data_IF_134417862191
#
_entry.id   IF_134417862191
#
_cell.length_a   1.000
_cell.length_b   1.000
_cell.length_c   1.000
_cell.angle_alpha   90.00
_cell.angle_beta   90.00
_cell.angle_gamma   90.00
#
_symmetry.space_group_name_H-M   'P 1'
#
loop_
_entity.id
_entity.type
_entity.pdbx_description
1 polymer ?
#
# COMPACT_ATOMS: atom_id res chain seq x y z
N UNK A 1 -0.64 -15.11 9.96
CA UNK A 1 0.36 -14.30 9.17
C UNK A 1 1.80 -15.38 9.62
N UNK A 2 2.29 -15.35 10.49
CA UNK A 2 3.41 -16.52 11.01
C UNK A 2 3.42 -17.79 10.90
N UNK A 3 2.87 -18.37 11.15
CA UNK A 3 2.73 -19.99 10.86
C UNK A 3 2.08 -19.87 9.04
N UNK A 4 1.31 -18.91 8.68
CA UNK A 4 1.15 -19.20 7.37
C UNK A 4 2.83 -18.87 6.11
N UNK A 5 3.22 -18.00 6.74
CA UNK A 5 4.71 -18.32 6.00
C UNK A 5 5.66 -19.53 6.55
N UNK A 6 5.82 -19.84 7.41
CA UNK A 6 6.58 -20.69 7.88
C UNK A 6 5.97 -21.86 7.27
N UNK A 7 5.25 -22.21 7.84
CA UNK A 7 4.55 -23.48 7.18
C UNK A 7 4.48 -24.06 5.85
N UNK A 8 3.61 -23.00 5.15
CA UNK A 8 3.70 -23.66 3.58
C UNK A 8 3.97 -22.27 2.44
N UNK A 9 4.92 -21.16 3.16
CA UNK A 9 6.10 -20.48 2.14
C UNK A 9 7.31 -21.03 1.17
N UNK A 10 7.72 -20.70 0.66
CA UNK A 10 8.17 -21.30 -0.42
C UNK A 10 10.16 -20.17 0.08
N UNK A 11 11.21 -20.90 -0.52
CA UNK A 11 12.08 -19.65 -0.69
C UNK A 11 12.97 -20.37 0.99
N UNK A 12 13.05 -18.83 1.77
CA UNK A 12 13.69 -18.59 3.13
C UNK A 12 12.64 -18.47 3.95
N UNK A 13 11.63 -18.97 3.58
CA UNK A 13 10.25 -18.87 4.29
C UNK A 13 10.51 -18.77 5.94
N UNK A 14 11.42 -19.55 6.64
CA UNK A 14 11.41 -19.28 8.12
C UNK A 14 12.31 -17.67 8.59
N UNK A 15 13.30 -17.44 7.12
CA UNK A 15 13.68 -15.97 7.97
C UNK A 15 12.80 -15.31 7.30
N UNK A 16 12.06 -14.96 6.59
CA UNK A 16 10.98 -14.21 6.22
C UNK A 16 9.98 -14.23 7.48
N UNK A 17 9.09 -15.65 7.78
CA UNK A 17 8.22 -15.46 8.85
C UNK A 17 9.07 -14.80 10.30
N UNK A 18 9.81 -15.19 10.43
CA UNK A 18 10.68 -14.24 11.84
C UNK A 18 10.83 -13.14 11.52
N UNK A 19 11.38 -12.51 10.47
CA UNK A 19 11.48 -10.99 10.12
C UNK A 19 10.33 -10.50 10.04
N UNK A 20 8.97 -10.80 9.72
CA UNK A 20 8.04 -10.37 9.64
C UNK A 20 6.98 -9.99 11.08
N UNK A 21 7.61 -11.08 11.99
CA UNK A 21 7.35 -11.19 13.29
C UNK A 21 8.03 -10.09 14.00
N UNK A 22 9.27 -10.39 13.91
CA UNK A 22 9.78 -9.09 14.61
C UNK A 22 9.73 -7.64 14.15
N UNK A 23 9.42 -7.36 13.05
CA UNK A 23 9.14 -6.26 12.52
C UNK A 23 8.19 -5.70 13.31
N UNK A 24 7.15 -6.53 13.19
CA UNK A 24 6.04 -6.25 13.57
C UNK A 24 5.45 -6.41 15.13
N UNK A 25 6.44 -7.04 15.68
CA UNK A 25 5.98 -7.32 17.13
C UNK A 25 6.79 -6.34 17.57
N UNK A 26 7.41 -5.44 16.93
CA UNK A 26 8.90 -4.31 17.21
C UNK A 26 7.27 -3.11 17.60
N UNK A 27 6.73 -3.01 16.05
CA UNK A 27 5.58 -1.66 16.03
C UNK A 27 4.75 -1.78 16.90
N UNK A 28 4.25 -2.99 17.03
CA UNK A 28 2.82 -2.99 18.03
C UNK A 28 3.44 -2.95 19.25
N UNK A 29 4.76 -3.36 20.05
CA UNK A 29 4.99 -2.81 21.29
C UNK A 29 4.88 -1.33 21.60
N UNK A 30 5.85 -0.66 20.48
CA UNK A 30 5.94 0.95 20.63
C UNK A 30 4.12 1.69 20.37
N UNK A 31 3.48 1.00 19.80
CA UNK A 31 2.02 1.30 19.48
C UNK A 31 1.27 1.28 20.98
N UNK A 32 1.68 -0.16 21.50
CA UNK A 32 0.87 -0.15 22.66
C UNK A 32 1.21 0.58 24.16
N UNK A 33 2.82 1.27 24.00
CA UNK A 33 3.29 2.18 24.97
C UNK A 33 2.67 3.11 24.47
N UNK A 34 2.54 3.73 23.08
CA UNK A 34 1.35 4.78 23.03
C UNK A 34 0.13 5.05 23.12
N UNK A 35 -0.95 3.56 23.28
CA UNK A 35 -1.91 3.69 23.54
C UNK A 35 -2.03 3.51 25.45
N UNK A 36 -0.95 2.88 25.96
CA UNK A 36 -1.02 3.08 27.35
C UNK A 36 -0.43 4.68 27.62
N UNK A 37 0.32 5.44 27.48
CA UNK A 37 0.40 6.66 27.79
C UNK A 37 -0.69 7.85 27.78
N UNK A 38 -1.37 7.68 26.45
CA UNK A 38 -3.03 8.00 26.00
C UNK A 38 -3.91 7.67 27.41
N UNK A 39 -4.40 6.42 27.61
CA UNK A 39 -5.29 5.98 28.91
C UNK A 39 -4.77 6.84 29.91
N UNK A 40 -3.27 6.10 30.51
CA UNK A 40 -2.70 6.83 31.57
C UNK A 40 -3.02 8.41 31.64
N UNK A 41 -3.12 9.16 30.49
CA UNK A 41 -3.18 10.59 29.78
C UNK A 41 -4.53 11.22 30.30
N UNK A 42 -5.63 10.66 29.81
CA UNK A 42 -6.96 10.37 29.49
C UNK A 42 -7.68 10.00 30.26
N UNK A 43 -7.40 9.15 31.02
CA UNK A 43 -8.58 8.21 31.55
C UNK A 43 -9.41 7.38 30.86
N UNK A 44 -9.16 7.32 29.36
CA UNK A 44 -9.98 6.76 28.63
C UNK A 44 -9.49 6.08 27.27
N UNK A 45 -10.02 5.11 26.70
CA UNK A 45 -9.73 4.61 25.48
C UNK A 45 -10.16 4.61 24.30
N UNK A 46 -11.57 5.44 24.53
CA UNK A 46 -12.61 6.16 23.81
C UNK A 46 -11.53 6.80 22.30
N UNK A 47 -11.50 6.88 20.93
CA UNK A 47 -11.11 7.50 20.47
C UNK A 47 -11.97 8.46 20.19
N UNK A 48 -13.23 8.40 19.92
CA UNK A 48 -14.09 9.79 19.99
C UNK A 48 -13.93 10.74 20.77
N UNK A 49 -13.76 10.22 22.02
CA UNK A 49 -14.25 11.54 23.68
C UNK A 49 -12.55 12.17 23.67
N UNK A 50 -11.63 11.01 23.56
CA UNK A 50 -10.01 11.68 23.10
C UNK A 50 -10.05 12.60 22.41
N UNK A 51 -10.54 12.64 20.74
CA UNK A 51 -10.86 13.19 19.50
C UNK A 51 -11.40 14.52 20.02
N UNK A 52 -12.69 14.42 20.90
CA UNK A 52 -13.74 15.54 20.86
C UNK A 52 -12.75 16.71 22.46
N UNK A 53 -12.54 15.79 23.06
CA UNK A 53 -11.75 16.75 24.44
C UNK A 53 -10.59 17.32 23.97
N UNK A 54 -10.16 16.70 23.42
CA UNK A 54 -8.40 17.08 22.91
C UNK A 54 -7.52 16.87 24.38
N UNK A 55 -6.19 16.77 23.69
CA UNK A 55 -5.05 16.87 25.01
C UNK A 55 -5.09 17.63 25.58
N UNK A 56 -5.35 19.16 25.28
CA UNK A 56 -4.52 20.35 25.76
C UNK A 56 -5.25 20.39 27.54
N UNK A 57 -6.71 19.78 27.44
CA UNK A 57 -7.42 19.76 28.98
C UNK A 57 -6.66 19.29 30.19
N UNK A 58 -5.53 18.08 29.61
CA UNK A 58 -4.72 17.10 30.27
C UNK A 58 -3.07 17.18 30.52
N UNK A 59 -3.02 16.74 31.75
CA UNK A 59 -1.00 16.86 32.14
C UNK A 59 -0.93 15.74 31.88
N UNK A 60 -0.28 15.62 30.54
CA UNK A 60 0.10 14.20 29.78
C UNK A 60 1.44 13.50 30.20
N UNK A 61 1.55 12.27 30.38
CA UNK A 61 2.47 11.66 31.31
C UNK A 61 3.97 11.96 31.00
N UNK A 62 3.68 12.19 29.40
CA UNK A 62 5.30 12.31 28.85
C UNK A 62 4.88 13.42 27.67
N UNK A 63 5.62 14.06 27.00
CA UNK A 63 5.84 15.07 25.97
C UNK A 63 4.44 14.37 24.80
N UNK A 64 3.21 14.85 24.47
CA UNK A 64 2.49 14.74 23.51
C UNK A 64 2.67 14.52 22.48
N UNK A 65 3.70 14.74 21.89
CA UNK A 65 5.02 14.55 20.69
C UNK A 65 5.75 12.67 20.68
N UNK A 66 6.04 12.87 21.95
CA UNK A 66 6.61 11.32 22.15
C UNK A 66 5.45 10.25 22.13
N UNK A 67 4.42 10.39 22.36
CA UNK A 67 3.23 9.93 22.32
C UNK A 67 3.00 9.35 20.86
N UNK A 68 2.82 10.62 19.99
CA UNK A 68 2.33 10.45 18.92
C UNK A 68 3.86 9.81 18.20
N UNK A 69 4.93 10.39 18.33
CA UNK A 69 5.99 9.08 17.24
C UNK A 69 5.49 7.57 17.68
N UNK A 70 5.50 7.20 18.86
CA UNK A 70 5.45 5.63 19.23
C UNK A 70 4.05 4.87 18.50
N UNK A 71 2.87 5.77 18.48
CA UNK A 71 1.85 5.29 17.50
C UNK A 71 2.45 5.84 16.37
N UNK A 72 3.34 6.56 15.77
CA UNK A 72 3.51 6.76 14.62
C UNK A 72 4.39 5.64 13.84
N UNK A 73 5.41 5.06 14.76
CA UNK A 73 6.31 4.45 14.29
C UNK A 73 5.60 2.72 14.51
N UNK A 74 4.59 2.31 15.04
CA UNK A 74 3.63 1.58 14.69
C UNK A 74 3.48 1.42 14.04
N UNK A 75 2.23 2.44 13.32
CA UNK A 75 1.79 2.49 12.06
C UNK A 75 2.33 2.56 11.04
N UNK A 76 3.95 3.25 10.87
CA UNK A 76 4.52 3.26 9.60
C UNK A 76 5.46 1.97 9.47
N UNK A 77 5.78 1.04 10.44
CA UNK A 77 6.18 -0.36 10.50
C UNK A 77 4.83 -1.10 9.12
N UNK A 78 3.61 -0.92 10.03
CA UNK A 78 2.46 -1.03 9.08
C UNK A 78 1.99 -0.88 7.58
N UNK A 79 2.40 0.11 7.21
CA UNK A 79 2.12 1.41 6.29
C UNK A 79 3.67 0.79 5.46
N UNK A 80 4.27 0.03 5.51
CA UNK A 80 5.90 0.13 5.00
C UNK A 80 6.48 1.40 4.67
N UNK A 81 6.67 2.50 5.88
CA UNK A 81 7.56 3.83 5.81
C UNK A 81 8.76 3.42 5.66
N UNK A 82 9.15 4.13 4.15
CA UNK A 82 10.97 4.19 4.56
C UNK A 82 11.33 4.80 5.92
N UNK A 83 12.80 4.53 6.85
CA UNK A 83 13.34 3.08 6.45
C UNK A 83 12.22 1.83 6.87
N UNK A 84 11.13 1.40 7.44
CA UNK A 84 10.75 0.72 7.84
C UNK A 84 9.74 -0.58 7.04
N UNK A 85 10.08 -0.50 6.19
CA UNK A 85 9.42 -1.49 4.76
C UNK A 85 10.33 -2.64 4.68
N UNK A 86 11.66 -2.70 4.81
CA UNK A 86 12.03 -4.10 4.66
C UNK A 86 11.73 -5.62 5.04
N UNK A 87 11.00 -5.82 5.75
CA UNK A 87 10.32 -6.82 6.12
C UNK A 87 8.74 -7.82 4.81
N UNK A 88 8.14 -6.32 3.99
CA UNK A 88 7.76 -6.19 3.30
C UNK A 88 7.79 -7.39 1.71
N UNK A 89 9.21 -6.93 1.41
CA UNK A 89 9.07 -7.50 0.22
C UNK A 89 9.89 -9.29 0.47
N UNK A 90 10.00 -9.67 1.56
CA UNK A 90 10.53 -11.08 2.22
C UNK A 90 9.15 -11.78 2.59
N UNK A 91 8.41 -10.46 3.18
CA UNK A 91 6.73 -11.67 3.66
C UNK A 91 6.79 -12.05 2.72
N UNK A 92 6.02 -11.16 1.73
CA UNK A 92 5.33 -11.43 0.35
C UNK A 92 5.96 -12.24 -0.59
N UNK A 93 7.43 -12.11 -1.04
CA UNK A 93 8.35 -13.46 -1.79
C UNK A 93 7.74 -14.80 -1.27
N UNK A 94 7.91 -15.05 -0.24
CA UNK A 94 8.20 -16.05 0.48
C UNK A 94 7.05 -16.95 1.03
N UNK A 95 6.02 -16.02 0.98
CA UNK A 95 4.21 -16.42 1.58
C UNK A 95 3.50 -16.95 0.43
N UNK A 96 2.77 -17.78 0.74
CA UNK A 96 1.92 -18.39 -0.31
C UNK A 96 0.71 -17.37 -0.56
N UNK A 97 0.65 -17.71 -2.17
CA UNK A 97 -0.17 -16.88 -2.83
C UNK A 97 -1.54 -16.01 -2.23
N UNK A 98 -2.30 -16.93 -1.38
CA UNK A 98 -3.60 -16.28 -0.85
C UNK A 98 -2.76 -15.25 0.63
N UNK A 99 -2.54 -15.88 1.10
CA UNK A 99 -1.24 -15.16 2.12
C UNK A 99 -0.71 -13.86 1.73
N UNK A 100 0.17 -13.65 0.63
CA UNK A 100 0.01 -12.23 0.07
C UNK A 100 -1.04 -11.33 -0.38
N UNK A 101 -2.49 -12.17 -0.72
CA UNK A 101 -3.60 -11.17 -1.24
C UNK A 101 -4.25 -10.36 -0.14
N UNK A 102 -3.90 -11.19 0.95
CA UNK A 102 -4.85 -11.01 2.58
C UNK A 102 -3.62 -9.70 3.05
N UNK A 103 -2.48 -10.12 2.78
CA UNK A 103 -1.35 -9.29 3.22
C UNK A 103 -1.33 -8.12 2.74
N UNK A 104 -1.27 -7.66 1.23
CA UNK A 104 -1.07 -6.77 0.75
C UNK A 104 -2.46 -5.73 0.57
N UNK A 105 -3.65 -6.55 0.49
CA UNK A 105 -5.41 -6.19 0.27
C UNK A 105 -6.08 -5.61 1.57
N UNK A 106 -5.31 -6.26 2.58
CA UNK A 106 -5.79 -5.71 3.81
C UNK A 106 -5.09 -5.29 5.21
N UNK A 107 -3.89 -5.82 5.07
CA UNK A 107 -3.25 -5.92 6.31
C UNK A 107 -2.14 -4.27 6.64
N UNK A 108 -1.70 -4.21 5.13
CA UNK A 108 -0.93 -2.71 5.25
C UNK A 108 -1.81 -1.57 5.38
N UNK A 109 -3.30 -1.49 5.25
CA UNK A 109 -4.19 -0.54 5.49
C UNK A 109 -4.31 -0.01 6.64
N UNK A 110 -4.37 -0.89 7.80
CA UNK A 110 -4.16 -0.79 8.91
C UNK A 110 -3.61 0.65 9.34
N UNK A 111 -2.16 0.46 9.25
CA UNK A 111 -1.39 1.54 9.15
C UNK A 111 -1.57 2.99 8.86
N UNK A 112 -2.41 2.86 7.45
CA UNK A 112 -2.88 4.68 7.17
C UNK A 112 -3.94 4.83 7.64
N UNK A 113 -4.89 3.41 7.99
CA UNK A 113 -6.10 4.00 9.01
C UNK A 113 -6.29 4.45 10.27
N UNK A 114 -4.47 3.56 10.89
CA UNK A 114 -4.41 4.53 12.41
C UNK A 114 -3.74 5.73 12.12
N UNK A 115 -3.33 6.10 11.51
CA UNK A 115 -2.40 7.06 10.80
C UNK A 115 -3.50 8.37 11.11
N UNK A 116 -4.67 8.05 10.45
CA UNK A 116 -5.79 8.86 10.29
C UNK A 116 -6.65 9.10 11.10
N UNK A 117 -7.07 8.40 11.89
CA UNK A 117 -7.16 7.94 13.19
C UNK A 117 -7.00 8.04 14.70
N UNK A 118 -5.91 8.27 14.59
CA UNK A 118 -5.19 8.23 15.81
C UNK A 118 -3.88 9.57 15.50
N UNK A 119 -3.26 9.03 14.81
CA UNK A 119 -2.27 10.64 14.28
C UNK A 119 -2.70 11.64 13.94
N UNK A 120 -3.49 11.85 12.80
CA UNK A 120 -3.82 13.21 12.67
C UNK A 120 -5.62 13.28 13.44
N UNK A 121 -6.32 12.63 14.40
CA UNK A 121 -7.36 12.76 14.51
C UNK A 121 -7.07 13.28 16.13
N UNK A 122 -6.36 12.53 16.47
CA UNK A 122 -5.59 12.77 18.42
C UNK A 122 -5.18 14.05 18.52
N UNK A 123 -3.84 14.05 17.60
CA UNK A 123 -2.66 14.92 17.78
C UNK A 123 -2.63 16.12 16.87
N UNK A 124 -3.72 16.70 16.31
CA UNK A 124 -3.46 17.53 14.68
C UNK A 124 -2.36 18.49 14.94
N UNK A 125 -2.26 19.55 15.95
CA UNK A 125 -1.08 20.32 16.38
C UNK A 125 0.27 19.77 16.08
N UNK A 126 0.61 18.09 16.49
CA UNK A 126 1.72 17.24 16.54
C UNK A 126 2.09 17.17 15.21
N UNK A 127 0.91 16.42 14.11
CA UNK A 127 0.58 16.25 12.89
C UNK A 127 1.17 17.31 12.07
N UNK A 128 0.37 18.55 12.21
CA UNK A 128 1.02 19.75 11.58
C UNK A 128 2.40 19.75 11.86
N UNK A 129 2.92 20.07 12.86
CA UNK A 129 4.54 20.36 13.64
C UNK A 129 5.24 19.54 12.46
N UNK A 130 5.13 18.10 12.81
CA UNK A 130 6.03 17.08 12.01
C UNK A 130 5.65 16.77 10.62
N UNK A 131 4.31 17.11 10.01
CA UNK A 131 4.07 17.20 8.60
C UNK A 131 5.17 17.85 7.72
N UNK A 132 5.95 18.46 7.71
CA UNK A 132 6.97 18.34 6.95
C UNK A 132 8.10 17.20 6.91
N UNK A 133 8.77 16.61 8.03
CA UNK A 133 9.92 15.53 7.53
C UNK A 133 8.73 14.27 7.35
N UNK A 134 7.74 14.22 7.52
CA UNK A 134 6.79 13.38 7.31
C UNK A 134 6.39 13.19 5.53
N UNK A 135 6.08 14.08 5.38
CA UNK A 135 5.96 14.49 3.71
C UNK A 135 7.13 13.96 2.94
N UNK A 136 8.14 14.95 3.29
CA UNK A 136 9.67 13.96 3.12
C UNK A 136 10.41 12.46 3.34
N UNK A 137 9.74 12.19 4.10
CA UNK A 137 9.80 10.58 3.94
C UNK A 137 8.85 9.97 3.04
N UNK A 138 7.44 10.71 3.23
CA UNK A 138 6.47 10.00 1.85
C UNK A 138 7.02 9.79 0.38
N UNK A 139 7.84 11.06 0.20
CA UNK A 139 8.73 11.41 -1.14
C UNK A 139 10.11 10.40 -1.40
N UNK A 140 10.56 10.25 -0.27
CA UNK A 140 11.44 9.19 0.07
C UNK A 140 11.40 8.02 -0.22
N UNK A 141 10.22 7.33 0.29
CA UNK A 141 9.46 5.85 0.18
C UNK A 141 8.86 6.18 -1.38
N UNK A 142 8.01 7.00 -1.88
CA UNK A 142 7.75 7.32 -3.23
C UNK A 142 9.04 6.66 -4.23
N UNK A 143 9.91 7.57 -4.20
CA UNK A 143 11.18 7.58 -5.24
C UNK A 143 11.92 6.56 -4.92
N UNK A 144 12.42 5.94 -3.79
CA UNK A 144 12.86 4.74 -3.02
C UNK A 144 12.40 3.65 -3.80
N UNK A 145 11.29 3.36 -3.22
CA UNK A 145 10.48 2.35 -3.60
C UNK A 145 10.32 1.96 -4.43
N UNK A 146 9.53 2.97 -5.88
CA UNK A 146 10.05 2.62 -7.43
C UNK A 146 11.36 2.57 -7.77
N UNK A 147 12.19 3.09 -7.35
CA UNK A 147 13.72 3.00 -7.95
C UNK A 147 14.39 1.36 -8.09
N UNK A 148 13.63 0.85 -6.79
CA UNK A 148 14.22 -0.56 -5.89
C UNK A 148 13.14 -1.63 -6.68
N UNK A 149 12.41 -1.26 -6.99
CA UNK A 149 11.27 -2.26 -8.15
C UNK A 149 12.15 -2.40 -9.02
N UNK A 150 12.90 -1.05 -9.91
CA UNK A 150 12.91 -1.56 -11.27
C UNK A 150 14.04 -2.51 -11.29
N UNK A 151 14.86 -2.69 -10.15
CA UNK A 151 16.08 -4.02 -10.36
C UNK A 151 15.49 -5.02 -9.84
N UNK A 152 14.19 -5.05 -9.48
CA UNK A 152 13.35 -6.63 -8.75
C UNK A 152 13.84 -7.63 -9.85
N UNK A 153 14.24 -8.76 -10.00
CA UNK A 153 13.94 -9.94 -11.02
C UNK A 153 13.09 -10.77 -10.94
N UNK A 154 12.87 -11.19 -9.69
CA UNK A 154 11.56 -11.64 -9.17
C UNK A 154 10.14 -11.05 -9.19
N UNK A 155 8.84 -11.61 -9.49
CA UNK A 155 7.91 -11.21 -10.11
C UNK A 155 7.21 -10.83 -8.49
N UNK A 156 7.23 -11.65 -7.36
CA UNK A 156 6.62 -11.37 -6.24
C UNK A 156 7.22 -10.03 -5.81
N UNK A 157 8.25 -10.04 -5.73
CA UNK A 157 9.27 -9.32 -5.18
C UNK A 157 8.57 -7.62 -5.97
N UNK A 158 9.09 -7.99 -7.16
CA UNK A 158 8.74 -6.50 -8.15
C UNK A 158 7.23 -5.94 -7.51
N UNK A 159 6.30 -6.92 -7.07
CA UNK A 159 4.87 -6.39 -6.42
C UNK A 159 4.63 -6.06 -5.43
N UNK A 160 5.98 -6.69 -4.65
CA UNK A 160 5.79 -6.28 -3.17
C UNK A 160 6.31 -4.94 -3.09
N UNK A 161 7.53 -4.51 -3.79
CA UNK A 161 8.37 -3.33 -3.38
C UNK A 161 7.31 -2.03 -4.70
N UNK A 162 7.02 -2.34 -5.55
CA UNK A 162 5.87 -1.44 -6.00
C UNK A 162 4.90 -1.11 -5.07
N UNK A 163 4.49 -1.99 -3.92
CA UNK A 163 3.63 -1.27 -3.06
C UNK A 163 3.92 -0.56 -1.88
N UNK A 164 5.39 -0.67 -1.79
CA UNK A 164 6.06 0.69 -0.83
C UNK A 164 6.37 2.08 -1.20
N UNK A 165 5.97 1.85 -2.98
CA UNK A 165 5.76 3.00 -3.36
C UNK A 165 4.53 3.78 -3.04
N UNK A 166 3.51 3.17 -3.37
CA UNK A 166 2.21 3.23 -3.36
C UNK A 166 1.68 3.69 -1.92
N UNK A 167 2.50 3.23 -1.23
CA UNK A 167 2.11 3.97 0.30
C UNK A 167 2.69 5.05 0.99
N UNK A 168 3.46 5.19 -0.19
CA UNK A 168 4.37 6.72 0.03
C UNK A 168 3.37 7.71 -0.39
N UNK A 169 2.58 7.43 -1.60
CA UNK A 169 1.31 7.92 -1.91
C UNK A 169 0.28 8.22 -0.40
N UNK A 170 -0.08 7.64 0.30
CA UNK A 170 -0.65 7.50 1.09
C UNK A 170 -0.46 8.39 2.33
N UNK A 171 1.16 8.08 2.23
CA UNK A 171 1.50 8.79 3.88
C UNK A 171 1.33 10.51 3.30
N UNK A 172 1.82 10.56 1.89
CA UNK A 172 1.67 12.11 1.61
C UNK A 172 0.28 12.48 1.48
N UNK A 173 -0.76 12.07 1.15
CA UNK A 173 -2.14 12.09 1.40
C UNK A 173 -2.35 12.57 2.79
N UNK A 174 -1.75 11.68 3.77
CA UNK A 174 -2.17 11.91 4.78
C UNK A 174 -1.45 12.94 5.95
N UNK A 175 -0.27 13.17 5.28
CA UNK A 175 0.20 14.20 6.02
C UNK A 175 0.41 15.90 5.30
N UNK A 176 -0.31 15.53 4.45
CA UNK A 176 -0.93 16.75 3.42
C UNK A 176 -2.05 17.45 4.45
N UNK A 177 -2.78 16.91 5.31
CA UNK A 177 -3.23 17.30 5.65
C UNK A 177 -4.89 18.16 5.34
N UNK A 178 -5.30 17.95 4.28
CA UNK A 178 -6.04 18.42 3.87
C UNK A 178 -7.39 17.41 3.40
N UNK A 179 -8.37 17.36 3.65
CA UNK A 179 -9.88 16.73 3.44
C UNK A 179 -9.41 16.12 1.96
N UNK A 180 -9.28 16.91 1.06
CA UNK A 180 -9.14 15.88 -0.39
C UNK A 180 -8.32 15.50 -0.39
N UNK A 181 -6.84 15.61 0.13
CA UNK A 181 -5.60 14.69 0.18
C UNK A 181 -5.99 13.53 1.02
N UNK A 182 -6.97 14.03 2.06
CA UNK A 182 -7.32 12.70 3.47
C UNK A 182 -7.91 11.52 2.64
N UNK A 183 -8.95 12.14 1.47
CA UNK A 183 -10.02 11.30 0.94
C UNK A 183 -9.58 10.19 -0.16
N UNK A 184 -8.64 11.21 -0.69
CA UNK A 184 -7.27 10.50 -1.70
C UNK A 184 -6.41 9.34 -0.99
N UNK A 185 -6.23 9.51 0.45
CA UNK A 185 -5.78 8.48 0.89
C UNK A 185 -6.05 7.18 1.46
N UNK A 186 -7.71 7.44 1.31
CA UNK A 186 -8.39 6.42 2.26
C UNK A 186 -8.62 5.78 1.03
N UNK A 187 -8.97 6.20 -0.49
CA UNK A 187 -9.38 6.05 -1.64
C UNK A 187 -8.21 4.80 -2.04
N UNK A 188 -6.71 5.68 -1.82
CA UNK A 188 -5.40 4.92 -2.43
C UNK A 188 -5.62 3.49 -1.55
N UNK A 189 -5.69 3.37 -0.35
CA UNK A 189 -5.43 1.95 0.49
C UNK A 189 -6.58 1.73 0.05
N UNK A 190 -8.08 1.46 -0.37
CA UNK A 190 -8.79 0.71 -0.72
C UNK A 190 -8.09 0.38 -2.43
N UNK A 191 -7.82 1.19 -3.61
CA UNK A 191 -8.21 1.15 -4.56
C UNK A 191 -6.36 -0.19 -4.47
N UNK A 192 -5.86 0.24 -4.22
CA UNK A 192 -4.37 -0.33 -3.70
C UNK A 192 -4.55 -1.69 -3.44
N UNK A 193 -5.73 -1.56 -2.54
CA UNK A 193 -5.64 -3.57 -1.94
C UNK A 193 -6.23 -4.30 -3.24
N UNK A 194 -7.42 -3.78 -3.66
CA UNK A 194 -8.07 -4.48 -4.78
C UNK A 194 -6.78 -4.43 -6.21
N UNK A 195 -6.12 -3.49 -6.26
CA UNK A 195 -5.28 -3.82 -7.56
C UNK A 195 -3.77 -4.66 -6.86
N UNK A 196 -3.53 -4.46 -6.00
CA UNK A 196 -2.40 -5.03 -5.63
C UNK A 196 -2.81 -6.78 -5.92
N UNK A 197 -3.88 -7.31 -4.77
CA UNK A 197 -5.07 -8.64 -5.03
C UNK A 197 -4.67 -8.95 -5.49
N UNK A 198 -5.03 -8.19 -6.89
CA UNK A 198 -5.29 -9.09 -8.46
C UNK A 198 -4.05 -9.07 -8.94
N UNK A 199 -2.93 -8.50 -8.31
CA UNK A 199 -1.72 -8.57 -9.10
C UNK A 199 -1.06 -9.91 -8.68
N UNK A 200 -1.05 -9.75 -7.35
CA UNK A 200 -0.80 -11.24 -6.40
C UNK A 200 -1.29 -12.37 -6.83
N UNK A 201 -2.75 -12.59 -6.77
CA UNK A 201 -3.47 -13.61 -7.36
C UNK A 201 -2.89 -13.58 -8.79
N UNK A 202 -2.77 -13.37 -9.78
CA UNK A 202 -2.62 -13.67 -11.20
C UNK A 202 -0.60 -13.89 -10.80
N UNK A 203 0.10 -13.03 -10.14
CA UNK A 203 1.53 -13.80 -9.90
C UNK A 203 1.36 -15.06 -9.64
N UNK A 204 0.10 -16.06 -8.40
CA UNK A 204 0.04 -16.98 -8.28
C UNK A 204 -0.30 -17.91 -9.52
N UNK A 205 -1.12 -17.46 -10.27
CA UNK A 205 -1.45 -18.35 -11.68
C UNK A 205 -0.27 -18.62 -12.48
N UNK A 206 0.51 -17.61 -13.20
CA UNK A 206 1.57 -17.74 -13.54
C UNK A 206 2.27 -18.33 -13.29
N UNK A 207 3.06 -18.15 -11.76
CA UNK A 207 3.51 -19.13 -11.13
C UNK A 207 3.63 -20.16 -10.75
N UNK A 208 2.12 -20.46 -10.66
CA UNK A 208 1.49 -22.23 -10.68
C UNK A 208 1.13 -23.08 -12.08
N UNK A 209 1.20 -22.51 -12.89
CA UNK A 209 1.32 -22.90 -14.21
C UNK A 209 2.40 -23.14 -14.97
N UNK A 210 3.24 -22.42 -14.43
CA UNK A 210 4.83 -21.97 -15.79
C UNK A 210 5.99 -22.51 -13.98
N UNK A 211 5.80 -22.89 -13.23
CA UNK A 211 6.65 -22.88 -12.09
C UNK A 211 8.10 -21.75 -12.01
N UNK A 212 7.24 -21.10 -12.37
CA UNK A 212 9.07 -19.62 -12.65
C UNK A 212 8.46 -18.59 -12.22
N UNK A 213 9.64 -17.95 -11.31
CA UNK A 213 9.12 -16.72 -11.02
C UNK A 213 9.68 -15.65 -11.15
N UNK A 214 10.64 -15.92 -11.68
CA UNK A 214 11.65 -14.99 -12.51
C UNK A 214 12.10 -14.24 -13.51
N UNK A 215 11.65 -13.10 -13.53
CA UNK A 215 11.22 -12.17 -14.71
C UNK A 215 12.47 -12.52 -16.06
N UNK A 216 13.75 -12.97 -15.78
CA UNK A 216 14.69 -12.77 -16.69
C UNK A 216 14.07 -14.38 -17.51
N UNK A 217 13.56 -15.46 -17.03
CA UNK A 217 12.90 -16.51 -17.19
C UNK A 217 11.89 -16.79 -17.79
N UNK A 218 10.78 -15.86 -18.11
CA UNK A 218 9.52 -15.65 -18.23
C UNK A 218 9.66 -15.27 -19.87
N UNK A 219 8.60 -15.18 -20.70
CA UNK A 219 8.32 -14.94 -22.15
C UNK A 219 7.08 -15.19 -22.81
N UNK A 220 6.80 -14.47 -23.61
CA UNK A 220 5.71 -15.04 -24.51
C UNK A 220 4.15 -15.60 -23.82
N UNK A 221 4.16 -15.59 -22.51
CA UNK A 221 2.73 -16.78 -21.87
C UNK A 221 1.23 -15.86 -22.65
N UNK A 222 1.25 -14.87 -23.00
CA UNK A 222 0.06 -14.45 -23.84
C UNK A 222 -0.66 -15.46 -24.62
N UNK A 223 0.19 -15.85 -25.30
CA UNK A 223 -0.25 -17.20 -26.28
C UNK A 223 -0.60 -18.30 -25.27
N UNK A 224 -0.84 -18.48 -24.41
CA UNK A 224 -0.91 -19.84 -23.45
C UNK A 224 -1.77 -19.51 -22.80
N UNK A 225 -1.53 -18.32 -21.76
CA UNK A 225 -2.78 -18.03 -20.89
C UNK A 225 -3.22 -16.46 -21.19
N UNK A 226 -4.33 -16.29 -22.49
CA UNK A 226 -4.76 -15.15 -22.89
C UNK A 226 -5.47 -14.38 -21.86
N UNK A 227 -6.36 -15.21 -21.27
CA UNK A 227 -7.34 -14.44 -19.84
C UNK A 227 -6.30 -14.42 -18.89
N UNK A 228 -5.17 -14.44 -18.41
CA UNK A 228 -4.69 -14.15 -17.09
C UNK A 228 -3.68 -12.91 -17.59
N UNK A 229 -3.29 -13.10 -19.12
CA UNK A 229 -2.37 -11.91 -19.70
C UNK A 229 -3.47 -10.79 -19.58
N UNK A 230 -4.49 -10.74 -20.40
CA UNK A 230 -5.30 -9.59 -20.49
C UNK A 230 -5.87 -9.00 -18.62
N UNK A 231 -6.16 -9.87 -17.90
CA UNK A 231 -6.68 -9.46 -16.43
C UNK A 231 -5.14 -8.53 -15.97
N UNK A 232 -3.78 -9.97 -16.27
CA UNK A 232 -2.86 -9.08 -15.42
C UNK A 232 -2.51 -7.45 -16.05
N UNK A 233 -2.69 -7.32 -17.54
CA UNK A 233 -2.74 -5.66 -18.23
C UNK A 233 -3.28 -4.66 -17.36
N UNK A 234 -4.77 -5.60 -17.27
CA UNK A 234 -5.53 -4.57 -16.76
C UNK A 234 -4.95 -4.17 -14.93
N UNK A 235 -4.86 -5.14 -14.33
CA UNK A 235 -4.64 -4.56 -13.01
C UNK A 235 -2.69 -3.57 -13.26
N UNK A 236 -2.36 -4.15 -14.05
CA UNK A 236 -0.85 -3.73 -14.01
C UNK A 236 -1.15 -1.96 -14.51
N UNK A 237 -1.71 -1.65 -15.58
CA UNK A 237 -2.63 -0.60 -16.12
C UNK A 237 -3.25 0.38 -14.87
N UNK A 238 -3.94 -0.82 -13.96
CA UNK A 238 -4.45 0.24 -12.74
C UNK A 238 -3.47 0.67 -11.83
N UNK A 239 -3.08 -0.26 -11.72
CA UNK A 239 -1.19 0.70 -10.78
C UNK A 239 -0.78 1.31 -11.21
N UNK A 240 -0.81 1.73 -12.64
CA UNK A 240 0.23 2.55 -12.78
C UNK A 240 -0.29 3.89 -13.05
N UNK A 241 -2.15 3.75 -12.07
CA UNK A 241 -2.81 4.99 -12.76
C UNK A 241 -3.44 5.37 -13.67
N UNK A 242 -3.54 4.49 -14.74
CA UNK A 242 -3.88 4.66 -16.00
C UNK A 242 -5.98 5.15 -15.53
N UNK A 243 -6.05 6.32 -16.63
CA UNK A 243 -7.86 6.52 -16.07
C UNK A 243 -8.62 5.95 -16.25
N UNK A 244 -9.92 5.88 -15.67
CA UNK A 244 -11.33 5.01 -15.50
C UNK A 244 -10.84 3.61 -14.61
N UNK A 245 -9.16 3.96 -14.67
CA UNK A 245 -9.05 2.79 -12.93
C UNK A 245 -9.53 3.35 -11.91
N UNK A 246 -9.28 2.35 -10.67
CA UNK A 246 -9.63 2.98 -9.28
C UNK A 246 -8.21 3.65 -8.60
N UNK A 247 -6.94 2.90 -9.39
CA UNK A 247 -5.60 3.94 -9.10
C UNK A 247 -5.50 5.30 -9.25
N UNK A 248 -5.76 5.29 -10.69
CA UNK A 248 -5.69 7.14 -11.00
C UNK A 248 -6.73 7.79 -9.91
N UNK A 249 -8.23 7.45 -10.05
CA UNK A 249 -9.11 8.23 -9.12
C UNK A 249 -8.21 8.92 -7.95
N UNK A 250 -7.97 7.33 -6.93
CA UNK A 250 -7.28 7.67 -5.52
C UNK A 250 -6.18 8.79 -5.75
N UNK A 251 -4.94 8.34 -6.59
CA UNK A 251 -3.65 9.21 -6.68
C UNK A 251 -3.91 10.27 -7.49
N UNK A 252 -5.04 10.91 -7.71
CA UNK A 252 -5.28 12.11 -8.46
C UNK A 252 -5.79 12.61 -7.27
N UNK A 253 -6.72 12.47 -7.04
CA UNK A 253 -7.36 13.09 -5.57
C UNK A 253 -6.00 13.24 -3.85
N UNK A 254 -5.15 12.21 -4.42
CA UNK A 254 -3.93 12.22 -3.21
C UNK A 254 -3.18 13.77 -3.67
N UNK A 255 -2.50 13.62 -4.80
CA UNK A 255 -1.91 14.89 -5.61
C UNK A 255 -2.60 16.12 -5.42
N UNK A 256 -3.64 16.47 -6.05
CA UNK A 256 -4.31 17.49 -6.22
C UNK A 256 -4.76 18.14 -4.57
N UNK A 257 -5.13 17.19 -3.93
CA UNK A 257 -5.40 17.61 -2.24
C UNK A 257 -3.87 17.82 -1.64
N UNK A 258 -3.03 17.40 -2.16
CA UNK A 258 -1.44 17.77 -1.27
C UNK A 258 -0.86 18.95 -2.04
N UNK A 259 -0.92 18.99 -3.39
CA UNK A 259 -0.61 20.05 -3.92
C UNK A 259 -1.12 21.49 -3.52
N UNK A 260 -2.63 21.66 -3.32
CA UNK A 260 -3.28 22.47 -2.92
C UNK A 260 -3.41 22.98 -1.05
N UNK A 261 -2.55 22.23 -0.25
CA UNK A 261 -2.97 22.29 0.99
C UNK A 261 -1.64 23.49 1.48
N UNK A 262 -2.18 24.00 2.65
CA UNK A 262 -0.92 24.92 3.58
C UNK A 262 -0.41 24.44 4.27
N UNK A 263 -0.27 23.42 4.23
CA UNK A 263 0.42 22.80 5.99
C UNK A 263 1.76 22.34 5.87
N UNK A 264 2.26 22.22 4.69
CA UNK A 264 4.14 22.50 4.71
C UNK A 264 4.63 23.43 3.96
N UNK A 265 5.20 24.37 4.04
CA UNK A 265 5.69 25.03 2.93
C UNK A 265 6.66 24.82 1.61
N UNK A 266 5.99 24.87 1.03
CA UNK A 266 6.79 24.22 -0.44
C UNK A 266 6.24 22.76 -0.68
N UNK A 267 5.03 22.37 -0.32
CA UNK A 267 4.18 21.54 -0.15
C UNK A 267 4.22 20.74 -1.89
N UNK A 268 3.78 21.74 -2.53
CA UNK A 268 4.06 21.98 -4.34
C UNK A 268 5.13 20.91 -5.21
N UNK A 269 6.63 21.14 -4.08
CA UNK A 269 7.54 20.66 -4.65
C UNK A 269 8.07 19.32 -4.23
N UNK A 270 7.28 18.68 -3.26
CA UNK A 270 7.14 17.17 -2.71
C UNK A 270 5.83 16.78 -3.40
N UNK A 271 5.08 17.41 -4.05
CA UNK A 271 3.99 17.03 -4.37
C UNK A 271 4.38 16.62 -6.10
N UNK A 272 5.04 17.48 -6.49
CA UNK A 272 5.22 17.46 -7.91
C UNK A 272 6.70 16.00 -7.96
N UNK A 273 7.34 16.28 -6.83
CA UNK A 273 8.43 14.92 -6.34
C UNK A 273 7.68 13.90 -6.47
N UNK A 274 6.95 13.59 -5.84
CA UNK A 274 5.86 12.64 -5.61
C UNK A 274 5.58 11.80 -6.91
N UNK A 275 4.39 12.95 -7.72
CA UNK A 275 4.07 12.09 -9.61
C UNK A 275 4.97 11.93 -10.26
N UNK A 276 6.81 12.40 -9.92
CA UNK A 276 7.24 11.87 -10.63
C UNK A 276 7.60 10.34 -10.42
N UNK A 277 7.39 10.14 -9.48
CA UNK A 277 7.25 8.27 -9.02
C UNK A 277 6.19 7.23 -9.91
N UNK A 278 5.04 7.95 -10.72
CA UNK A 278 4.14 7.43 -11.43
C UNK A 278 4.89 7.04 -12.48
N UNK A 279 6.02 7.86 -12.87
CA UNK A 279 6.68 7.36 -14.73
C UNK A 279 7.60 6.51 -14.28
N UNK A 280 8.23 6.32 -12.96
CA UNK A 280 9.10 5.01 -12.54
C UNK A 280 8.09 4.30 -12.50
N UNK A 281 6.81 4.22 -11.64
CA UNK A 281 5.87 3.29 -11.52
C UNK A 281 5.12 2.43 -13.19
N UNK A 282 5.47 3.19 -14.37
CA UNK A 282 4.59 2.78 -15.29
C UNK A 282 5.96 2.36 -15.96
N UNK A 283 7.28 2.72 -16.14
CA UNK A 283 8.58 1.50 -16.41
C UNK A 283 8.81 0.78 -15.94
N UNK A 284 8.50 0.20 -14.73
CA UNK A 284 8.65 -1.26 -13.81
C UNK A 284 7.80 -1.93 -14.44
N UNK A 285 6.34 -1.65 -14.55
CA UNK A 285 5.09 -1.79 -14.89
C UNK A 285 4.81 -2.92 -16.08
N UNK A 286 5.53 -1.72 -17.11
CA UNK A 286 4.89 -2.28 -18.67
C UNK A 286 6.51 -3.23 -18.90
N UNK A 287 7.26 -3.13 -18.29
CA UNK A 287 8.79 -3.75 -18.08
C UNK A 287 8.13 -5.16 -17.62
N UNK A 288 7.49 -5.15 -16.49
CA UNK A 288 7.03 -6.57 -15.81
C UNK A 288 6.17 -7.48 -17.22
N UNK A 289 5.60 -6.56 -16.99
CA UNK A 289 4.20 -7.72 -18.22
C UNK A 289 4.50 -7.65 -19.52
N UNK A 290 5.54 -6.69 -20.35
CA UNK A 290 6.48 -7.20 -21.41
C UNK A 290 7.35 -8.39 -21.10
N UNK A 291 7.75 -8.56 -19.97
CA UNK A 291 8.79 -9.98 -19.91
C UNK A 291 8.05 -11.05 -19.49
N UNK A 292 6.96 -10.90 -18.97
CA UNK A 292 5.94 -11.99 -18.83
C UNK A 292 4.81 -12.75 -19.88
N UNK A 293 4.22 -11.39 -20.60
CA UNK A 293 3.57 -11.99 -21.57
C UNK A 293 4.04 -11.58 -23.33
N UNK A 294 4.22 -10.88 -23.48
CA UNK A 294 4.19 -10.12 -24.37
C UNK A 294 6.17 -10.11 -25.21
N UNK A 295 6.69 -10.86 -24.73
CA UNK A 295 8.21 -11.24 -25.17
C UNK A 295 7.92 -12.24 -25.88
N UNK A 296 9.34 -12.84 -26.52
CA UNK A 296 9.10 -13.82 -27.81
C UNK A 296 8.77 -15.33 -26.43
N UNK A 297 8.15 -15.77 -27.40
CA UNK A 297 7.54 -16.86 -26.92
C UNK A 297 8.68 -18.01 -26.49
N UNK A 298 8.49 -18.97 -25.81
CA UNK A 298 9.40 -19.93 -25.09
C UNK A 298 8.91 -21.16 -25.28
N UNK A 299 9.46 -22.24 -25.67
CA UNK A 299 8.93 -23.29 -26.05
C UNK A 299 8.40 -24.38 -24.90
N UNK A 300 9.40 -24.20 -24.23
CA UNK A 300 9.43 -25.02 -22.29
C UNK A 300 7.91 -24.43 -21.75
N UNK A 301 7.23 -23.58 -22.20
CA UNK A 301 5.54 -23.10 -21.69
C UNK A 301 5.12 -23.85 -23.09
N UNK A 302 4.96 -24.47 -23.66
CA UNK A 302 4.23 -24.82 -24.97
C UNK A 302 2.65 -25.66 -24.10
N UNK A 303 1.80 -25.67 -23.93
CA UNK A 303 0.63 -26.34 -23.92
C UNK A 303 0.12 -26.24 -21.78
N UNK A 304 0.72 -25.00 -21.22
CA UNK A 304 0.26 -24.77 -20.18
C UNK A 304 -0.97 -24.02 -20.26
N UNK A 305 -1.75 -24.09 -18.79
CA UNK A 305 -3.11 -23.99 -18.93
C UNK A 305 -3.66 -22.75 -18.98
N UNK A 306 -4.28 -21.84 -19.37
CA UNK A 306 -5.31 -20.60 -18.76
C UNK A 306 -5.30 -20.84 -17.54
N UNK A 307 -6.63 -19.96 -17.39
CA UNK A 307 -7.39 -19.77 -16.04
C UNK A 307 -8.36 -20.51 -16.12
N UNK A 308 -8.88 -21.43 -14.93
CA UNK A 308 -10.43 -22.44 -14.87
C UNK A 308 -11.48 -21.53 -14.55
N UNK A 309 -12.50 -21.75 -14.36
CA UNK A 309 -13.55 -21.36 -13.85
C UNK A 309 -13.57 -20.07 -12.73
N UNK A 310 -13.20 -21.14 -11.62
CA UNK A 310 -13.55 -20.27 -10.27
C UNK A 310 -12.42 -19.26 -10.80
N UNK A 311 -11.16 -19.61 -11.01
CA UNK A 311 -10.45 -18.17 -11.41
C UNK A 311 -10.60 -17.29 -12.27
N UNK A 312 -11.11 -17.37 -13.24
CA UNK A 312 -12.01 -16.16 -13.87
C UNK A 312 -13.30 -15.74 -13.04
N UNK A 313 -14.03 -15.82 -12.22
CA UNK A 313 -14.81 -15.49 -11.50
C UNK A 313 -14.54 -14.43 -10.32
N UNK A 314 -12.80 -14.83 -9.52
CA UNK A 314 -12.67 -13.71 -8.67
C UNK A 314 -11.44 -12.57 -9.31
N UNK A 315 -10.89 -13.68 -10.21
CA UNK A 315 -10.52 -12.33 -11.63
C UNK A 315 -11.71 -11.26 -12.01
N UNK A 316 -12.59 -11.43 -12.31
CA UNK A 316 -13.71 -10.84 -12.85
C UNK A 316 -14.23 -9.46 -11.71
N UNK A 317 -14.60 -10.39 -10.20
CA UNK A 317 -15.03 -9.94 -9.81
C UNK A 317 -13.70 -8.42 -9.13
N UNK A 318 -12.81 -8.66 -9.19
CA UNK A 318 -11.69 -7.24 -8.58
C UNK A 318 -11.32 -6.49 -9.69
N UNK A 319 -11.60 -6.81 -10.97
CA UNK A 319 -11.57 -6.26 -11.97
C UNK A 319 -12.85 -5.24 -12.28
N UNK A 320 -13.98 -5.62 -11.81
CA UNK A 320 -15.03 -5.03 -11.73
C UNK A 320 -15.01 -4.37 -11.05
N UNK A 321 -14.71 -4.38 -9.78
CA UNK A 321 -14.51 -3.18 -8.63
C UNK A 321 -13.35 -2.41 -9.08
N UNK A 322 -12.56 -2.32 -9.55
CA UNK A 322 -11.43 -2.00 -9.76
C UNK A 322 -12.28 -0.58 -10.93
N UNK A 323 -12.81 -1.34 -12.23
CA UNK A 323 -13.05 -0.52 -12.64
C UNK A 323 -14.26 0.63 -12.59
N UNK A 324 -15.56 -0.14 -11.55
CA UNK A 324 -16.68 0.69 -10.75
C UNK A 324 -16.22 1.84 -9.89
N UNK A 325 -14.72 1.63 -9.85
CA UNK A 325 -14.42 2.62 -8.16
C UNK A 325 -14.01 3.96 -9.20
N UNK A 326 -13.01 3.27 -10.32
CA UNK A 326 -12.71 4.43 -11.34
C UNK A 326 -13.55 5.43 -12.34
N UNK A 327 -14.55 4.91 -12.74
CA UNK A 327 -15.21 5.35 -13.14
C UNK A 327 -16.26 6.14 -12.63
N UNK A 328 -16.30 5.74 -11.47
CA UNK A 328 -17.86 6.35 -10.13
C UNK A 328 -17.21 6.40 -9.13
N UNK A 329 -16.27 6.73 -8.54
CA UNK A 329 -15.45 7.17 -7.47
C UNK A 329 -16.27 7.73 -6.19
N UNK A 330 -17.63 8.50 -6.50
CA UNK A 330 -18.22 9.03 -5.53
C UNK A 330 -18.90 8.05 -4.75
N UNK A 331 -18.95 6.49 -5.39
CA UNK A 331 -19.73 5.34 -4.80
C UNK A 331 -18.66 5.40 -3.48
N UNK A 332 -17.94 5.58 -3.13
CA UNK A 332 -16.58 4.93 -2.01
C UNK A 332 -16.30 6.53 -1.26
N UNK A 333 -16.22 7.39 -2.24
CA UNK A 333 -15.37 8.51 -1.56
C UNK A 333 -16.55 9.75 -0.88
N UNK A 334 -18.10 9.46 -0.92
CA UNK A 334 -18.73 10.22 -0.12
C UNK A 334 -18.97 9.76 1.43
N UNK A 335 -18.97 7.89 1.16
CA UNK A 335 -18.53 7.79 2.50
C UNK A 335 -17.37 7.82 3.25
N UNK A 336 -16.14 8.26 2.68
CA UNK A 336 -15.03 8.02 3.18
C UNK A 336 -15.25 9.36 3.48
N UNK A 337 -15.89 10.11 2.98
CA UNK A 337 -15.77 11.74 3.11
C UNK A 337 -16.07 12.20 4.59
N UNK A 338 -17.70 11.19 5.01
CA UNK A 338 -18.40 11.29 6.30
C UNK A 338 -17.74 10.78 7.25
N UNK A 339 -16.37 10.02 7.26
CA UNK A 339 -15.17 9.76 8.12
C UNK A 339 -14.27 10.49 8.35
N UNK A 340 -13.89 11.55 7.21
CA UNK A 340 -12.64 12.36 7.08
C UNK A 340 -13.16 13.82 7.77
N UNK A 341 -14.29 14.38 7.59
CA UNK A 341 -14.81 16.02 7.82
C UNK A 341 -14.86 15.95 9.42
N UNK A 342 -14.47 14.73 10.59
CA UNK A 342 -14.21 15.44 11.47
C UNK A 342 -12.79 15.67 12.47
N UNK A 343 -11.58 14.83 11.39
CA UNK A 343 -10.06 15.07 11.06
C UNK A 343 -9.69 16.09 11.01
N UNK A 344 -9.82 17.37 10.08
CA UNK A 344 -9.70 18.13 9.47
C UNK A 344 -10.62 19.34 9.57
#
# INVERSE_FOLDING_TARGET
MYFLISIWGTGRKEYSAIKYVVYTLFGSAMMLAGILCLYFTTGSLSMVEIAQTGLASFTAVMPVAAIFLLLFIGFAVKLPVFPLHTWLPDAHTDAPTAVSVVLAGALLKMGGYGMIRLCVTVFPQVAHSYAPILVALAVVSVLYGAAVTMRQTDLKRLIAYSSISHMGYVLLGIFALSQVSLTGAALQMFSHGFITGLLFAMAGLVMHNVDERDLRKLGGLARQMPIIAVIFSIGGLAALGLPTTSGFAAEFLVFVGSFSSTAVAGIQIYTILAVLGIVITAGYILWMLQRIFYGPPLEKYDGVKDADILERAYMFIFVAVIMLVGIYPAILTDIIKLGILPVV
#
